data_IF_005852055558
#
_entry.id   IF_005852055558
#
_cell.length_a   1.000
_cell.length_b   1.000
_cell.length_c   1.000
_cell.angle_alpha   90.00
_cell.angle_beta   90.00
_cell.angle_gamma   90.00
#
_symmetry.space_group_name_H-M   'P 1'
#
loop_
_entity.id
_entity.type
_entity.pdbx_description
1 polymer ?
#
# COMPACT_ATOMS: atom_id res chain seq x y z
N UNK A 1 -14.10 18.42 0.71
CA UNK A 1 -13.55 18.87 1.91
C UNK A 1 -12.00 18.18 2.21
N UNK A 2 -11.18 18.93 2.72
CA UNK A 2 -9.91 18.48 2.80
C UNK A 2 -9.99 17.37 4.52
N UNK A 3 -9.38 16.71 4.11
CA UNK A 3 -9.26 15.15 5.24
C UNK A 3 -9.20 15.91 6.94
N UNK A 4 -7.82 16.82 6.73
CA UNK A 4 -7.98 17.72 8.00
C UNK A 4 -8.83 18.26 8.96
N UNK A 5 -9.70 19.04 8.09
CA UNK A 5 -11.01 19.49 8.56
C UNK A 5 -11.74 18.91 8.83
N UNK A 6 -12.01 18.11 8.11
CA UNK A 6 -13.35 17.03 9.33
C UNK A 6 -12.85 16.11 10.71
N UNK A 7 -11.03 16.04 10.61
CA UNK A 7 -10.54 15.20 11.54
C UNK A 7 -10.46 16.51 12.84
N UNK A 8 -9.78 17.63 12.38
CA UNK A 8 -10.43 18.67 13.64
C UNK A 8 -11.49 18.91 14.17
N UNK A 9 -12.70 18.69 13.22
CA UNK A 9 -13.60 19.02 13.76
C UNK A 9 -14.40 17.86 14.75
N UNK A 10 -13.53 16.87 14.37
CA UNK A 10 -13.78 15.73 15.17
C UNK A 10 -13.17 15.89 16.41
N UNK A 11 -12.21 16.40 16.42
CA UNK A 11 -11.38 16.53 17.73
C UNK A 11 -11.80 17.71 18.23
N UNK A 12 -12.63 18.34 18.34
CA UNK A 12 -13.23 19.68 18.86
C UNK A 12 -13.79 19.27 19.47
N UNK A 13 -15.44 18.58 18.72
CA UNK A 13 -16.79 17.96 19.20
C UNK A 13 -16.04 17.13 20.12
N UNK A 14 -15.37 15.78 20.27
CA UNK A 14 -14.55 14.89 21.62
C UNK A 14 -14.51 16.05 22.15
N UNK A 15 -13.52 16.57 22.08
CA UNK A 15 -13.02 17.43 23.13
C UNK A 15 -14.29 18.13 24.17
N UNK A 16 -15.03 18.38 23.59
CA UNK A 16 -16.60 18.85 24.19
C UNK A 16 -17.53 17.98 24.62
N UNK A 17 -17.06 16.68 24.62
CA UNK A 17 -17.83 15.72 25.42
C UNK A 17 -18.76 14.88 24.53
N UNK A 18 -18.87 14.96 22.96
CA UNK A 18 -19.82 14.83 22.10
C UNK A 18 -19.65 13.42 21.99
N UNK A 19 -20.52 12.84 22.17
CA UNK A 19 -20.64 10.70 21.33
C UNK A 19 -19.94 11.01 20.22
N UNK A 20 -20.13 9.82 19.72
CA UNK A 20 -19.31 9.26 17.56
C UNK A 20 -20.48 9.57 17.61
N UNK A 21 -21.96 9.21 17.40
CA UNK A 21 -23.00 9.26 16.98
C UNK A 21 -23.59 10.96 16.98
N UNK A 22 -23.43 11.72 17.73
CA UNK A 22 -23.54 12.73 17.54
C UNK A 22 -23.18 13.77 16.63
N UNK A 23 -21.62 13.31 16.27
CA UNK A 23 -20.35 13.81 15.78
C UNK A 23 -20.73 13.39 14.32
N UNK A 24 -21.22 11.97 14.33
CA UNK A 24 -21.70 11.86 12.93
C UNK A 24 -23.05 12.31 12.40
N UNK A 25 -23.78 12.49 13.46
CA UNK A 25 -25.11 13.24 12.71
C UNK A 25 -24.91 14.69 12.46
N UNK A 26 -24.18 15.47 13.03
CA UNK A 26 -24.08 16.55 12.91
C UNK A 26 -23.08 17.09 11.70
N UNK A 27 -22.18 16.10 11.22
CA UNK A 27 -21.48 16.25 10.09
C UNK A 27 -22.64 15.75 8.68
N UNK A 28 -23.15 14.81 9.21
CA UNK A 28 -24.39 14.22 7.87
C UNK A 28 -25.16 15.61 8.02
N UNK A 29 -25.65 16.74 8.98
CA UNK A 29 -26.37 17.15 8.40
C UNK A 29 -25.56 18.59 7.99
N UNK A 30 -24.43 18.75 7.78
CA UNK A 30 -23.65 19.91 7.53
C UNK A 30 -23.48 19.93 6.25
N UNK A 31 -22.73 17.95 6.10
CA UNK A 31 -21.99 18.09 4.45
C UNK A 31 -23.20 17.01 4.07
N UNK A 32 -23.86 16.39 4.17
CA UNK A 32 -24.74 15.21 3.53
C UNK A 32 -24.10 13.90 3.97
N UNK A 33 -24.78 13.04 3.84
CA UNK A 33 -24.33 11.20 3.65
C UNK A 33 -23.00 11.00 3.39
N UNK A 34 -22.47 11.92 2.32
CA UNK A 34 -20.89 11.31 2.01
C UNK A 34 -19.95 11.70 2.36
N UNK A 35 -20.50 12.36 3.69
CA UNK A 35 -18.80 12.87 3.96
C UNK A 35 -17.93 12.44 4.88
N UNK A 36 -18.60 11.63 6.06
CA UNK A 36 -17.58 10.83 6.59
C UNK A 36 -19.11 9.42 7.43
N UNK A 37 -18.09 8.11 7.10
CA UNK A 37 -18.66 7.47 8.01
C UNK A 37 -18.57 7.15 9.12
N UNK A 38 -19.66 6.85 10.41
CA UNK A 38 -19.29 6.42 11.76
C UNK A 38 -17.92 5.94 11.90
N UNK A 39 -18.01 4.75 11.74
CA UNK A 39 -16.72 4.20 11.92
C UNK A 39 -15.47 5.25 11.34
N UNK A 40 -15.20 5.64 10.81
CA UNK A 40 -14.28 6.67 10.41
C UNK A 40 -14.25 7.76 11.98
N UNK A 41 -15.65 8.06 12.33
CA UNK A 41 -15.57 9.02 13.98
C UNK A 41 -15.01 8.48 14.67
N UNK A 42 -15.36 6.85 14.99
CA UNK A 42 -15.18 6.65 15.89
C UNK A 42 -13.62 6.26 16.34
N UNK A 43 -13.29 5.56 14.70
CA UNK A 43 -11.56 5.43 14.71
C UNK A 43 -10.58 6.83 14.90
N UNK A 44 -11.26 7.86 14.92
CA UNK A 44 -10.59 9.48 15.21
C UNK A 44 -10.73 9.34 16.48
N UNK A 45 -12.08 9.24 17.11
CA UNK A 45 -11.96 9.50 18.54
C UNK A 45 -11.12 8.48 19.08
N UNK A 46 -10.82 7.38 19.00
CA UNK A 46 -9.98 6.67 19.59
C UNK A 46 -8.67 6.45 19.61
N UNK A 47 -8.43 7.82 18.28
CA UNK A 47 -6.77 8.12 18.01
C UNK A 47 -6.64 9.20 18.91
N UNK A 48 -7.62 10.25 19.08
CA UNK A 48 -7.10 11.07 20.01
C UNK A 48 -7.35 10.60 21.35
N UNK A 49 -7.89 9.63 22.16
CA UNK A 49 -8.25 9.36 23.25
C UNK A 49 -6.63 8.75 23.82
N UNK A 50 -5.91 8.42 22.44
CA UNK A 50 -4.52 7.63 22.95
C UNK A 50 -3.34 9.01 22.60
N UNK A 51 -4.01 9.80 22.96
CA UNK A 51 -2.96 11.29 23.05
C UNK A 51 -2.18 11.74 21.71
N UNK A 52 -3.09 10.83 20.73
CA UNK A 52 -2.28 11.42 19.42
C UNK A 52 -2.60 12.89 18.83
N UNK A 53 -1.64 13.59 18.73
CA UNK A 53 -1.57 15.38 18.27
C UNK A 53 -1.52 15.58 16.75
N UNK A 54 -1.31 14.86 16.26
CA UNK A 54 -1.42 14.93 14.39
C UNK A 54 -2.11 14.51 13.80
N UNK A 55 -3.34 15.58 13.29
CA UNK A 55 -4.20 15.27 12.46
C UNK A 55 -3.95 14.74 10.89
N UNK A 56 -2.95 14.40 10.98
CA UNK A 56 -1.84 13.83 9.39
C UNK A 56 -1.89 12.33 9.58
N UNK A 57 -2.05 11.57 8.48
CA UNK A 57 -1.89 10.09 8.30
C UNK A 57 -0.24 9.34 8.25
N UNK A 58 -0.13 8.23 9.15
CA UNK A 58 1.18 8.21 9.36
C UNK A 58 1.99 8.01 8.01
N UNK A 59 3.15 8.12 7.85
CA UNK A 59 3.98 7.90 6.78
C UNK A 59 3.12 6.72 6.17
N UNK A 60 2.72 6.21 4.84
CA UNK A 60 2.72 4.93 3.99
C UNK A 60 3.38 3.79 3.70
N UNK A 61 3.91 3.39 4.65
CA UNK A 61 5.42 2.15 4.35
C UNK A 61 5.19 2.03 2.99
N UNK A 62 4.28 2.44 2.11
CA UNK A 62 4.57 1.79 0.96
C UNK A 62 4.35 0.52 0.20
N UNK A 63 4.88 0.17 -0.59
CA UNK A 63 4.97 -1.39 -1.14
C UNK A 63 6.53 -1.95 -0.71
N UNK A 64 7.23 -1.90 0.20
CA UNK A 64 8.74 -2.54 0.58
C UNK A 64 9.20 -3.01 -0.72
N UNK A 65 10.20 -1.75 -1.02
CA UNK A 65 11.43 -2.21 -2.18
C UNK A 65 12.27 -3.72 -1.68
N UNK A 66 11.79 -4.92 -0.91
CA UNK A 66 12.11 -5.75 -0.46
C UNK A 66 12.60 -6.73 -1.81
N UNK A 67 12.10 -6.82 -2.64
CA UNK A 67 12.18 -7.60 -3.99
C UNK A 67 13.34 -6.88 -4.86
N UNK A 68 13.41 -5.38 -4.86
CA UNK A 68 14.65 -5.53 -6.03
C UNK A 68 15.88 -5.21 -5.09
N UNK A 69 16.67 -6.32 -4.99
CA UNK A 69 17.94 -6.27 -3.97
C UNK A 69 18.85 -6.95 -5.31
N UNK A 70 20.11 -6.27 -5.30
CA UNK A 70 21.31 -6.56 -6.07
C UNK A 70 21.60 -8.32 -6.26
N UNK A 71 21.55 -8.76 -5.10
CA UNK A 71 21.30 -10.86 -5.38
C UNK A 71 20.14 -10.96 -5.66
N UNK A 72 18.65 -10.18 -5.84
CA UNK A 72 17.49 -10.66 -6.58
C UNK A 72 18.15 -10.66 -8.32
N UNK A 73 18.52 -9.50 -8.47
CA UNK A 73 18.76 -8.69 -10.28
C UNK A 73 19.88 -9.65 -10.53
N UNK A 74 20.69 -10.42 -9.87
CA UNK A 74 22.00 -11.31 -10.30
C UNK A 74 21.38 -12.24 -10.42
N UNK A 75 20.99 -12.88 -9.65
CA UNK A 75 19.90 -14.42 -9.88
C UNK A 75 19.03 -14.53 -11.42
N UNK A 76 18.58 -13.42 -11.40
CA UNK A 76 17.34 -13.25 -12.61
C UNK A 76 18.13 -13.35 -14.02
N UNK A 77 19.67 -12.98 -13.79
CA UNK A 77 20.92 -12.23 -15.02
C UNK A 77 21.27 -13.74 -15.36
N UNK A 78 21.67 -14.36 -14.20
CA UNK A 78 22.35 -15.89 -14.32
C UNK A 78 21.07 -16.81 -14.50
N UNK A 79 20.32 -16.90 -14.20
CA UNK A 79 19.16 -17.48 -14.98
C UNK A 79 18.89 -17.26 -16.63
N UNK A 80 18.55 -16.37 -16.90
CA UNK A 80 18.42 -15.85 -17.82
C UNK A 80 20.05 -16.34 -19.37
N UNK A 81 21.00 -15.89 -18.68
CA UNK A 81 22.05 -16.41 -18.93
C UNK A 81 22.80 -18.30 -19.21
N UNK A 82 21.90 -18.83 -18.34
CA UNK A 82 22.41 -20.17 -18.10
C UNK A 82 20.63 -21.02 -19.03
N UNK A 83 19.91 -20.25 -18.94
CA UNK A 83 18.76 -20.46 -20.17
C UNK A 83 19.32 -20.83 -21.63
N UNK A 84 19.47 -19.02 -21.95
CA UNK A 84 20.40 -19.13 -22.97
C UNK A 84 21.37 -20.02 -23.62
N UNK A 85 22.37 -19.99 -22.96
CA UNK A 85 23.45 -21.49 -22.96
C UNK A 85 23.21 -22.40 -22.90
N UNK A 86 22.20 -23.01 -23.08
CA UNK A 86 21.44 -24.55 -22.14
C UNK A 86 20.76 -24.56 -24.21
N UNK A 87 19.77 -23.46 -24.07
CA UNK A 87 19.46 -23.87 -25.32
C UNK A 87 20.56 -23.65 -26.88
N UNK A 88 21.75 -22.37 -26.94
CA UNK A 88 22.36 -22.90 -27.40
C UNK A 88 23.06 -24.17 -27.96
N UNK A 89 23.47 -24.82 -26.60
CA UNK A 89 23.98 -25.78 -26.50
C UNK A 89 23.48 -26.48 -27.00
N UNK A 90 21.91 -27.17 -26.74
CA UNK A 90 21.09 -28.07 -27.40
C UNK A 90 20.94 -27.76 -28.80
N UNK A 91 20.90 -26.71 -29.49
CA UNK A 91 21.01 -26.50 -30.66
C UNK A 91 22.03 -26.64 -31.64
N UNK A 92 22.89 -26.76 -30.72
CA UNK A 92 24.65 -27.00 -31.95
C UNK A 92 24.69 -28.45 -31.70
N UNK A 93 24.60 -28.78 -30.71
CA UNK A 93 24.67 -30.38 -30.42
C UNK A 93 23.62 -31.54 -31.76
N UNK A 94 22.58 -30.65 -31.78
CA UNK A 94 22.07 -31.27 -32.88
C UNK A 94 22.10 -30.86 -34.22
N UNK A 95 22.58 -29.79 -34.69
CA UNK A 95 23.09 -29.79 -35.92
C UNK A 95 24.19 -30.52 -35.76
N UNK A 96 25.44 -30.82 -34.80
CA UNK A 96 26.38 -31.84 -34.88
C UNK A 96 26.35 -33.01 -34.97
N UNK A 97 25.39 -33.65 -34.64
CA UNK A 97 24.54 -35.01 -34.72
C UNK A 97 24.41 -35.21 -35.78
N UNK A 98 23.16 -33.95 -36.61
CA UNK A 98 23.25 -34.18 -38.39
C UNK A 98 23.93 -34.10 -39.10
N UNK A 99 24.80 -33.26 -39.26
CA UNK A 99 26.29 -33.18 -39.62
C UNK A 99 27.38 -34.31 -39.72
N UNK A 100 27.02 -35.04 -38.32
CA UNK A 100 27.96 -36.22 -38.30
C UNK A 100 27.27 -37.48 -39.04
N UNK A 101 26.04 -37.41 -39.29
CA UNK A 101 24.74 -38.60 -39.68
C UNK A 101 24.70 -38.42 -41.36
N UNK A 102 25.05 -37.72 -41.67
CA UNK A 102 25.19 -37.44 -43.05
C UNK A 102 26.76 -38.18 -43.80
#
# INVERSE_FOLDING_TARGET
MEKQYIRSYIETRWLLGLTATQIHDESTTAYGQDVVSYCTVTRWIQRFSNERESLEDNPRSGRPLSAITQQNIDAVKDLDHYLFMNYLLEHQLMLFIIVMNV
#
